data_IF_555230835669
#
_entry.id   IF_555230835669
#
_cell.length_a   1.000
_cell.length_b   1.000
_cell.length_c   1.000
_cell.angle_alpha   90.00
_cell.angle_beta   90.00
_cell.angle_gamma   90.00
#
_symmetry.space_group_name_H-M   'P 1'
#
loop_
_entity.id
_entity.type
_entity.pdbx_description
1 polymer ?
#
# COMPACT_ATOMS: atom_id res chain seq x y z
N UNK A 1 6.09 -13.70 -13.47
CA UNK A 1 4.56 -13.59 -12.74
C UNK A 1 4.79 -12.72 -11.94
N UNK A 2 3.34 -11.82 -12.12
CA UNK A 2 2.91 -10.69 -11.33
C UNK A 2 2.80 -11.00 -10.14
N UNK A 3 2.87 -10.72 -8.80
CA UNK A 3 1.75 -11.19 -7.23
C UNK A 3 0.73 -10.48 -7.37
N UNK A 4 0.53 -9.08 -8.31
CA UNK A 4 -0.66 -8.27 -8.45
C UNK A 4 -0.81 -8.21 -9.64
N UNK A 5 -2.40 -8.76 -10.05
CA UNK A 5 -2.42 -8.07 -11.31
C UNK A 5 -4.37 -7.62 -11.63
N UNK A 6 -4.22 -6.68 -11.69
CA UNK A 6 -5.61 -6.05 -11.84
C UNK A 6 -5.71 -6.35 -14.04
N UNK A 7 -7.68 -6.47 -14.34
CA UNK A 7 -8.06 -5.95 -15.08
C UNK A 7 -9.52 -5.81 -15.03
N UNK A 8 -9.15 -4.49 -15.99
CA UNK A 8 -10.62 -3.62 -15.75
C UNK A 8 -11.38 -3.48 -14.64
N UNK A 9 -10.59 -2.99 -13.36
CA UNK A 9 -10.61 -2.99 -12.14
C UNK A 9 -11.25 -1.45 -12.48
N UNK A 10 -12.37 -1.60 -11.27
CA UNK A 10 -13.23 -0.03 -11.20
C UNK A 10 -13.51 0.38 -10.45
N UNK A 11 -14.19 1.62 -10.19
CA UNK A 11 -15.20 1.81 -8.68
C UNK A 11 -15.59 3.39 -9.04
N UNK A 12 -17.20 3.93 -9.13
CA UNK A 12 -17.76 5.25 -9.49
C UNK A 12 -18.10 5.33 -7.81
N UNK A 13 -17.41 6.70 -7.72
CA UNK A 13 -18.50 7.38 -6.54
C UNK A 13 -19.30 8.75 -7.14
N UNK A 14 -20.71 8.40 -6.62
CA UNK A 14 -21.83 9.83 -6.81
C UNK A 14 -22.12 11.01 -5.35
N UNK A 15 -21.94 12.04 -6.12
CA UNK A 15 -22.21 12.76 -4.94
C UNK A 15 -23.28 13.44 -5.41
N UNK A 16 -24.73 13.60 -5.43
CA UNK A 16 -25.90 14.40 -6.21
C UNK A 16 -25.66 14.69 -7.72
N UNK A 17 -24.97 15.30 -8.68
CA UNK A 17 -24.45 15.38 -9.62
C UNK A 17 -23.67 15.24 -9.73
N UNK A 18 -22.86 15.26 -8.99
CA UNK A 18 -20.71 14.84 -9.31
C UNK A 18 -20.94 13.52 -9.37
N UNK A 19 -19.87 13.34 -10.24
CA UNK A 19 -19.45 11.57 -10.56
C UNK A 19 -17.84 12.03 -10.52
N UNK A 20 -17.81 11.02 -9.83
CA UNK A 20 -15.82 10.38 -9.84
C UNK A 20 -15.39 8.57 -10.28
N UNK A 21 -15.36 8.63 -11.39
CA UNK A 21 -14.74 7.06 -12.07
C UNK A 21 -13.13 6.97 -11.80
N UNK A 22 -12.88 6.09 -11.21
CA UNK A 22 -11.60 5.49 -11.22
C UNK A 22 -11.77 4.05 -11.77
N UNK A 23 -10.91 4.03 -13.38
CA UNK A 23 -10.35 3.22 -14.05
C UNK A 23 -9.03 2.71 -13.99
N UNK A 24 -8.55 1.19 -13.92
CA UNK A 24 -7.70 0.47 -13.78
C UNK A 24 -7.74 -0.44 -14.98
N UNK A 25 -6.77 -0.44 -16.11
CA UNK A 25 -7.33 -1.25 -17.35
C UNK A 25 -6.60 -2.45 -17.02
N UNK A 26 -5.45 -1.97 -16.42
CA UNK A 26 -4.43 -3.13 -15.90
C UNK A 26 -3.58 -2.54 -15.45
N UNK A 27 -2.86 -3.30 -14.09
CA UNK A 27 -1.67 -3.07 -12.93
C UNK A 27 -0.90 -4.11 -12.76
N UNK A 28 0.27 -4.59 -12.93
CA UNK A 28 0.88 -5.58 -12.61
C UNK A 28 2.29 -5.67 -11.57
N UNK A 29 2.38 -6.11 -10.50
CA UNK A 29 3.77 -5.95 -9.88
C UNK A 29 4.11 -7.31 -9.92
N UNK A 30 5.39 -6.90 -10.01
CA UNK A 30 6.27 -8.52 -10.13
C UNK A 30 6.85 -8.61 -8.33
N UNK A 31 7.18 -10.14 -8.05
CA UNK A 31 7.37 -10.38 -6.56
C UNK A 31 8.68 -9.29 -6.10
N UNK A 32 8.88 -8.59 -5.41
CA UNK A 32 10.04 -7.54 -5.26
C UNK A 32 10.45 -6.47 -5.48
N UNK A 33 9.16 -5.76 -6.81
CA UNK A 33 8.88 -4.81 -7.36
C UNK A 33 8.80 -3.92 -6.28
N UNK A 34 9.10 -2.63 -6.52
CA UNK A 34 9.00 -1.20 -6.43
C UNK A 34 8.27 -0.43 -7.25
N UNK A 35 7.42 0.01 -7.01
CA UNK A 35 6.23 1.08 -8.17
C UNK A 35 6.11 2.10 -7.54
N UNK A 36 6.38 3.62 -7.70
CA UNK A 36 5.38 4.73 -7.82
C UNK A 36 4.03 5.01 -8.30
N UNK A 37 3.30 5.54 -8.02
CA UNK A 37 1.83 6.06 -7.52
C UNK A 37 1.96 7.15 -7.91
N UNK A 38 1.56 8.68 -9.02
CA UNK A 38 1.65 9.64 -9.31
C UNK A 38 0.64 10.47 -9.97
N UNK A 39 0.26 11.23 -9.85
CA UNK A 39 -0.84 12.39 -9.91
C UNK A 39 -1.06 13.16 -9.26
N UNK A 40 -1.94 14.54 -10.05
CA UNK A 40 -2.52 15.36 -9.20
C UNK A 40 -3.21 15.26 -7.55
N UNK A 41 -3.41 16.73 -6.92
CA UNK A 41 -4.39 15.80 -5.88
C UNK A 41 -5.72 15.68 -6.33
N UNK A 42 -6.75 14.78 -5.31
CA UNK A 42 -7.93 14.85 -6.05
C UNK A 42 -7.99 13.55 -6.88
N UNK A 43 -6.82 13.06 -7.30
CA UNK A 43 -7.14 12.19 -8.70
C UNK A 43 -7.46 10.84 -8.31
N UNK A 44 -7.72 10.61 -7.24
CA UNK A 44 -7.96 9.11 -6.25
C UNK A 44 -6.73 8.12 -6.30
N UNK A 45 -5.72 8.62 -6.31
CA UNK A 45 -4.39 7.71 -5.46
C UNK A 45 -4.75 6.49 -4.51
N UNK A 46 -5.45 7.41 -3.63
CA UNK A 46 -5.71 6.93 -1.87
C UNK A 46 -6.94 6.03 -2.40
N UNK A 47 -8.00 6.21 -3.10
CA UNK A 47 -9.13 5.08 -3.61
C UNK A 47 -8.71 4.16 -4.24
N UNK A 48 -7.66 4.39 -5.63
CA UNK A 48 -7.15 3.17 -5.95
C UNK A 48 -6.44 2.02 -5.10
N UNK A 49 -5.29 2.89 -4.05
CA UNK A 49 -4.40 2.17 -2.88
C UNK A 49 -5.85 1.34 -2.26
N UNK A 50 -6.53 1.64 -2.11
CA UNK A 50 -8.10 1.16 -1.01
C UNK A 50 -8.24 0.35 -1.49
N UNK A 51 -9.03 0.26 -2.87
CA UNK A 51 -9.35 -0.39 -3.89
C UNK A 51 -8.67 -1.70 -3.93
N UNK A 52 -7.14 -1.60 -4.42
CA UNK A 52 -5.97 -2.78 -4.35
C UNK A 52 -6.16 -3.41 -2.53
N UNK A 53 -6.00 -2.69 -1.92
CA UNK A 53 -6.06 -3.01 -0.40
C UNK A 53 -7.15 -3.71 0.33
N UNK A 54 -8.24 -4.27 -0.75
CA UNK A 54 -9.24 -4.92 -0.66
C UNK A 54 -10.44 -4.10 0.72
N UNK A 55 -10.13 -2.49 0.73
CA UNK A 55 -10.63 -1.72 1.55
C UNK A 55 -12.02 -1.20 1.06
N UNK A 56 -12.18 -1.19 -0.31
CA UNK A 56 -12.88 -0.61 -1.29
C UNK A 56 -13.63 -1.32 -2.21
N UNK A 57 -15.09 -1.53 -2.35
CA UNK A 57 -15.60 -2.76 -2.98
C UNK A 57 -15.42 -1.94 -4.55
N UNK A 58 -14.61 -3.12 -5.64
CA UNK A 58 -14.62 -2.54 -6.71
C UNK A 58 -16.03 -2.93 -7.71
N UNK A 59 -16.55 -2.54 -8.85
CA UNK A 59 -17.71 -2.55 -9.35
C UNK A 59 -17.25 -3.66 -10.46
N UNK A 60 -18.46 -4.12 -10.67
CA UNK A 60 -18.40 -4.93 -11.20
C UNK A 60 -17.82 -5.65 -12.57
N UNK A 61 -17.21 -7.10 -13.28
CA UNK A 61 -16.82 -7.19 -14.22
C UNK A 61 -15.06 -7.50 -14.29
N UNK A 62 -14.63 -6.24 -13.29
CA UNK A 62 -12.93 -6.23 -13.25
C UNK A 62 -12.60 -7.66 -12.29
N UNK A 63 -11.12 -7.59 -12.47
CA UNK A 63 -10.15 -8.39 -11.76
C UNK A 63 -9.08 -8.04 -11.36
N UNK A 64 -8.99 -8.96 -9.49
CA UNK A 64 -8.04 -8.51 -8.74
C UNK A 64 -7.19 -9.87 -8.45
N UNK A 65 -6.08 -10.36 -9.14
CA UNK A 65 -5.55 -11.61 -8.61
C UNK A 65 -4.29 -11.19 -8.18
N UNK A 66 -4.13 -12.08 -6.63
CA UNK A 66 -3.32 -11.62 -5.97
C UNK A 66 -2.97 -13.00 -5.91
N UNK A 67 -1.37 -12.91 -5.92
CA UNK A 67 -0.44 -14.61 -5.72
C UNK A 67 -0.01 -14.84 -7.22
N UNK A 68 0.96 -15.84 -6.77
CA UNK A 68 2.18 -15.78 -7.95
C UNK A 68 1.41 -17.66 -8.64
N UNK A 69 1.67 -17.88 -10.37
CA UNK A 69 1.42 -18.59 -10.68
C UNK A 69 0.25 -19.79 -10.19
N UNK A 70 0.18 -20.83 -9.98
CA UNK A 70 -1.35 -21.57 -9.27
C UNK A 70 -1.42 -21.32 -8.43
N UNK A 71 -1.15 -20.48 -7.54
CA UNK A 71 -1.67 -19.62 -6.18
C UNK A 71 -2.47 -18.79 -6.28
N UNK A 72 -1.96 -17.88 -7.73
CA UNK A 72 -2.83 -16.73 -7.68
C UNK A 72 -4.51 -16.48 -7.62
N UNK A 73 -5.31 -15.88 -6.69
CA UNK A 73 -6.49 -15.79 -6.68
C UNK A 73 -7.34 -14.27 -7.37
N UNK A 74 -8.86 -14.67 -7.63
CA UNK A 74 -9.03 -13.61 -8.05
C UNK A 74 -10.21 -13.24 -6.63
N UNK A 75 -9.64 -12.19 -6.42
CA UNK A 75 -10.42 -12.14 -4.88
C UNK A 75 -11.78 -11.04 -5.04
N UNK A 76 -11.85 -10.47 -6.61
CA UNK A 76 -13.07 -9.47 -6.68
C UNK A 76 -14.66 -10.51 -6.60
N UNK A 77 -14.71 -11.97 -6.68
CA UNK A 77 -15.87 -12.67 -6.62
C UNK A 77 -16.17 -12.24 -4.86
N UNK A 78 -15.69 -12.39 -4.18
CA UNK A 78 -15.00 -12.22 -2.39
C UNK A 78 -16.38 -11.56 -2.19
N UNK A 79 -16.23 -10.57 -2.82
CA UNK A 79 -17.13 -8.75 -2.04
C UNK A 79 -18.94 -9.64 -2.55
N UNK A 80 -19.39 -10.63 -3.42
CA UNK A 80 -20.10 -10.92 -3.55
C UNK A 80 -21.09 -12.51 -2.87
N UNK A 81 -19.51 -13.07 -2.50
CA UNK A 81 -20.08 -14.15 -1.56
C UNK A 81 -20.04 -14.36 0.00
N UNK A 82 -21.07 -15.35 -0.03
CA UNK A 82 -21.48 -15.46 1.13
C UNK A 82 -20.69 -15.92 2.35
N UNK A 83 -20.34 -15.19 3.05
CA UNK A 83 -18.91 -15.06 4.00
C UNK A 83 -17.49 -14.56 3.38
N UNK A 84 -17.91 -13.83 2.37
CA UNK A 84 -17.11 -13.23 1.70
C UNK A 84 -16.26 -11.39 2.60
N UNK A 85 -16.71 -11.11 3.21
CA UNK A 85 -16.58 -10.03 4.18
C UNK A 85 -15.00 -10.33 5.31
N UNK A 86 -15.51 -11.80 5.61
CA UNK A 86 -14.43 -12.39 6.78
C UNK A 86 -13.48 -13.08 5.51
N UNK A 87 -13.34 -13.79 4.54
CA UNK A 87 -12.79 -14.26 4.00
C UNK A 87 -11.93 -12.61 2.98
N UNK A 88 -12.28 -11.66 2.71
CA UNK A 88 -11.54 -10.17 2.32
C UNK A 88 -10.56 -9.78 3.42
N UNK A 89 -11.06 -9.92 4.97
CA UNK A 89 -10.60 -9.30 5.75
C UNK A 89 -8.93 -10.45 6.08
N UNK A 90 -9.32 -11.52 5.81
CA UNK A 90 -8.45 -12.71 6.37
C UNK A 90 -7.37 -12.79 4.94
N UNK A 91 -7.86 -12.17 3.98
CA UNK A 91 -7.10 -11.53 2.88
C UNK A 91 -6.15 -10.52 2.95
N UNK A 92 -6.84 -9.71 3.54
CA UNK A 92 -6.32 -8.49 3.86
C UNK A 92 -4.90 -8.31 4.90
N UNK A 93 -5.31 -8.99 6.21
CA UNK A 93 -4.50 -9.12 6.55
C UNK A 93 -3.30 -10.03 6.87
N UNK A 94 -3.37 -10.91 5.35
CA UNK A 94 -2.09 -12.17 5.50
C UNK A 94 -1.35 -11.45 4.15
N UNK A 95 -2.56 -11.11 2.91
CA UNK A 95 -1.13 -10.22 2.01
C UNK A 95 -0.71 -9.05 1.74
N UNK A 96 -1.83 -8.26 2.53
CA UNK A 96 -1.32 -6.73 2.33
C UNK A 96 -0.34 -6.26 3.48
N UNK A 97 0.64 -5.52 3.74
CA UNK A 97 0.88 -4.25 4.82
C UNK A 97 0.44 -3.15 3.67
N UNK A 98 0.58 -2.36 4.94
CA UNK A 98 -0.63 -1.05 4.68
C UNK A 98 0.41 0.04 6.00
N UNK A 99 1.05 1.27 4.99
CA UNK A 99 1.60 2.40 5.24
C UNK A 99 0.72 3.58 5.31
N UNK A 100 0.10 3.90 5.87
CA UNK A 100 -0.63 5.18 5.74
C UNK A 100 -0.21 6.60 6.38
N UNK A 101 -0.47 7.54 4.88
CA UNK A 101 0.06 8.73 5.53
C UNK A 101 0.52 9.33 7.23
N UNK A 102 -0.38 9.11 7.79
CA UNK A 102 -0.82 9.71 8.67
C UNK A 102 0.29 8.81 10.16
N UNK A 103 0.87 7.27 9.61
CA UNK A 103 1.39 6.35 10.25
C UNK A 103 0.37 5.51 11.12
N UNK A 104 -0.51 5.84 11.40
CA UNK A 104 -2.18 4.52 11.67
C UNK A 104 -1.50 3.99 12.80
N UNK A 105 -0.39 4.33 13.71
CA UNK A 105 0.24 3.70 14.83
C UNK A 105 -1.09 3.54 16.10
N UNK A 106 -1.37 2.97 16.32
CA UNK A 106 -2.25 2.51 17.66
C UNK A 106 -1.81 3.55 18.75
N UNK A 107 -2.21 4.25 19.71
CA UNK A 107 -1.26 5.06 20.71
C UNK A 107 -1.79 5.01 21.53
N UNK A 108 -2.20 3.93 22.27
CA UNK A 108 -2.05 2.95 23.73
C UNK A 108 -0.97 1.45 23.70
N UNK A 109 -0.45 1.44 22.40
CA UNK A 109 0.67 0.35 22.29
C UNK A 109 2.14 0.56 22.25
N UNK A 110 2.51 -0.07 22.67
CA UNK A 110 4.06 0.35 22.26
C UNK A 110 4.55 -0.04 21.26
N UNK A 111 6.14 0.55 20.68
CA UNK A 111 6.59 0.43 19.04
C UNK A 111 6.32 -0.95 18.95
N UNK A 112 7.03 -2.03 20.03
CA UNK A 112 6.51 -3.76 19.55
C UNK A 112 5.57 -3.96 19.77
N UNK A 113 5.02 -3.77 20.69
CA UNK A 113 3.19 -4.19 20.40
C UNK A 113 2.57 -3.35 19.10
N UNK A 114 2.91 -2.71 18.59
CA UNK A 114 2.33 -2.29 17.16
C UNK A 114 2.86 -2.44 16.30
N UNK A 115 4.72 -3.11 16.50
CA UNK A 115 4.86 -3.63 15.19
C UNK A 115 4.15 -5.83 15.23
N UNK A 116 4.27 -5.86 16.40
CA UNK A 116 3.30 -7.00 16.52
C UNK A 116 2.13 -7.54 16.05
N UNK A 117 1.57 -5.91 16.15
CA UNK A 117 -0.06 -6.11 15.72
C UNK A 117 -0.15 -6.62 14.70
N UNK A 118 0.30 -6.52 13.53
CA UNK A 118 0.15 -7.48 11.71
C UNK A 118 0.41 -8.66 12.48
N UNK A 119 1.43 -9.25 12.78
CA UNK A 119 1.16 -10.55 13.05
C UNK A 119 0.23 -11.58 13.37
N UNK A 120 -0.27 -10.60 14.12
CA UNK A 120 -1.57 -11.07 15.21
C UNK A 120 -2.92 -10.97 14.69
N UNK A 121 -3.10 -10.03 13.72
CA UNK A 121 -3.97 -9.74 13.05
C UNK A 121 -4.07 -11.07 11.82
N UNK A 122 -3.01 -11.55 11.94
CA UNK A 122 -2.48 -12.58 10.53
C UNK A 122 -2.71 -13.68 10.61
N UNK A 123 -2.33 -13.85 12.25
CA UNK A 123 -2.65 -15.37 12.21
C UNK A 123 -0.84 -15.91 12.25
N UNK A 124 -0.15 -14.63 12.06
CA UNK A 124 1.45 -15.50 11.78
C UNK A 124 2.45 -14.75 12.65
N UNK A 125 2.18 -15.35 13.87
CA UNK A 125 3.18 -15.12 15.28
C UNK A 125 5.08 -15.01 14.89
N UNK A 126 5.37 -14.40 14.98
CA UNK A 126 6.79 -14.19 15.06
C UNK A 126 7.74 -13.41 15.07
N UNK A 127 7.91 -13.71 16.82
CA UNK A 127 8.50 -12.96 17.31
C UNK A 127 10.09 -12.39 17.05
N UNK A 128 10.88 -13.72 16.60
CA UNK A 128 12.18 -13.43 15.80
C UNK A 128 12.09 -12.28 14.77
N UNK A 129 11.34 -12.20 13.91
CA UNK A 129 10.79 -11.46 12.48
C UNK A 129 10.85 -10.30 13.41
N UNK A 130 9.34 -9.99 13.85
CA UNK A 130 9.15 -8.22 14.90
C UNK A 130 10.23 -8.38 15.54
N UNK A 131 11.36 -8.51 16.23
CA UNK A 131 12.53 -8.19 16.48
C UNK A 131 13.66 -7.62 15.54
N UNK A 132 14.04 -8.34 14.77
CA UNK A 132 14.76 -8.29 13.45
C UNK A 132 14.51 -7.08 13.08
N UNK A 133 13.13 -6.69 12.46
CA UNK A 133 12.78 -5.52 11.78
C UNK A 133 12.75 -4.45 12.95
N UNK A 134 12.49 -4.22 14.25
CA UNK A 134 12.64 -3.26 14.95
C UNK A 134 14.46 -3.41 15.39
N UNK A 135 15.18 -3.67 14.97
CA UNK A 135 16.66 -3.70 15.17
C UNK A 135 16.77 -3.03 13.39
N UNK A 136 16.41 -3.42 12.58
CA UNK A 136 16.86 -3.10 11.08
C UNK A 136 16.86 -1.51 10.69
N UNK A 137 15.43 -1.19 11.58
CA UNK A 137 14.66 0.20 11.38
C UNK A 137 15.27 1.22 12.37
N UNK A 138 16.32 0.52 13.01
CA UNK A 138 16.98 1.29 14.48
C UNK A 138 15.62 2.03 15.65
N UNK A 139 14.87 0.87 15.65
CA UNK A 139 13.64 1.66 16.78
C UNK A 139 14.01 0.25 17.91
N UNK A 140 15.51 -0.33 18.52
CA UNK A 140 15.85 -0.60 19.52
C UNK A 140 15.78 -0.16 20.23
N UNK A 141 16.46 1.18 20.54
CA UNK A 141 16.37 2.20 22.19
C UNK A 141 14.72 2.68 22.10
N UNK A 142 13.69 2.79 21.23
CA UNK A 142 12.55 2.84 21.63
C UNK A 142 11.52 2.09 21.72
N UNK A 143 11.86 0.97 21.59
CA UNK A 143 11.12 -0.56 21.27
C UNK A 143 10.05 -0.08 22.70
N UNK A 144 10.02 0.06 23.53
CA UNK A 144 9.27 0.07 24.78
C UNK A 144 8.20 1.81 24.72
N UNK A 145 8.84 2.60 23.99
CA UNK A 145 7.79 3.79 24.26
C UNK A 145 6.61 3.63 22.96
N UNK A 146 5.46 4.42 23.48
CA UNK A 146 4.51 4.83 22.90
C UNK A 146 4.66 5.72 21.86
N UNK A 147 3.86 5.77 21.16
CA UNK A 147 3.78 7.03 19.37
C UNK A 147 3.89 8.06 20.33
N UNK A 148 3.28 8.91 20.63
CA UNK A 148 3.78 9.98 21.76
C UNK A 148 5.11 10.55 21.88
N UNK A 149 5.60 9.30 22.35
CA UNK A 149 6.90 9.82 22.92
C UNK A 149 7.87 9.67 21.64
N UNK A 150 7.72 9.56 20.43
CA UNK A 150 8.12 8.93 18.89
C UNK A 150 8.85 10.53 18.39
N UNK A 151 9.43 10.71 17.55
CA UNK A 151 9.98 11.41 16.43
C UNK A 151 8.77 11.40 15.20
N UNK A 152 8.67 11.92 14.29
CA UNK A 152 7.79 11.89 12.79
C UNK A 152 8.56 10.85 12.21
N UNK A 153 10.17 10.72 11.81
CA UNK A 153 10.27 9.40 11.27
C UNK A 153 10.66 8.66 12.29
N UNK A 154 10.57 8.30 13.09
CA UNK A 154 10.65 7.21 14.25
C UNK A 154 8.78 6.53 14.02
N UNK A 155 8.06 7.28 14.29
CA UNK A 155 6.76 6.80 14.02
C UNK A 155 6.38 6.32 12.68
N UNK A 156 7.23 6.79 11.32
CA UNK A 156 6.98 6.41 10.00
C UNK A 156 7.81 4.90 10.36
N UNK A 157 9.17 4.78 10.53
CA UNK A 157 9.86 3.39 10.61
C UNK A 157 9.02 2.19 11.52
N UNK A 158 7.94 2.52 12.41
CA UNK A 158 7.49 2.08 13.15
C UNK A 158 6.03 1.10 12.36
N UNK A 159 5.82 2.31 11.78
CA UNK A 159 4.32 1.69 10.45
C UNK A 159 4.98 1.07 9.61
N UNK A 160 6.33 0.91 9.11
CA UNK A 160 6.93 0.54 7.51
C UNK A 160 7.34 -0.66 8.36
N UNK A 161 7.77 -0.85 9.86
CA UNK A 161 7.90 -2.03 10.56
C UNK A 161 6.56 -3.21 10.59
N UNK A 162 5.63 -2.92 10.70
CA UNK A 162 4.18 -3.23 11.26
C UNK A 162 3.84 -3.62 9.97
N UNK A 163 3.76 -2.96 9.00
CA UNK A 163 3.40 -3.24 7.88
C UNK A 163 4.18 -4.38 7.21
N UNK A 164 5.41 -4.66 7.51
CA UNK A 164 6.11 -5.84 6.87
C UNK A 164 6.03 -6.84 8.04
N UNK A 165 5.69 -6.88 9.02
CA UNK A 165 6.36 -7.71 10.22
C UNK A 165 5.54 -9.38 9.86
N UNK A 166 4.27 -9.20 9.27
CA UNK A 166 3.44 -10.32 9.29
C UNK A 166 3.70 -11.13 7.70
N UNK A 167 5.22 -11.03 6.90
CA UNK A 167 5.41 -11.32 6.04
C UNK A 167 4.27 -11.01 4.82
N UNK A 168 3.90 -10.03 4.66
CA UNK A 168 2.70 -9.71 3.58
C UNK A 168 3.59 -10.05 1.87
N UNK A 169 2.72 -10.40 1.28
CA UNK A 169 3.23 -9.85 -0.60
C UNK A 169 3.22 -8.98 -1.21
N UNK A 170 2.16 -7.83 -0.44
CA UNK A 170 2.38 -6.75 -1.36
C UNK A 170 2.47 -5.89 -0.03
N UNK A 171 3.10 -4.42 -0.15
CA UNK A 171 2.87 -3.43 0.70
C UNK A 171 2.41 -2.22 -0.05
N UNK A 172 1.33 -1.45 0.23
CA UNK A 172 0.87 -0.59 -0.23
C UNK A 172 0.85 0.21 0.96
N UNK A 173 2.07 1.62 0.39
CA UNK A 173 1.75 3.25 1.37
C UNK A 173 1.70 4.20 0.42
N UNK A 174 0.74 4.62 1.40
CA UNK A 174 0.16 6.39 0.68
C UNK A 174 1.08 7.55 1.57
N UNK A 175 1.62 7.70 0.82
CA UNK A 175 2.29 9.37 1.16
C UNK A 175 3.13 9.06 2.25
N UNK A 176 4.03 7.90 2.63
CA UNK A 176 4.38 7.29 3.35
C UNK A 176 5.95 9.02 4.14
N UNK A 177 6.16 9.36 3.02
CA UNK A 177 6.82 10.69 3.26
C UNK A 177 6.90 11.74 3.42
N UNK A 178 5.56 12.49 3.36
CA UNK A 178 4.84 13.74 3.06
C UNK A 178 5.43 14.68 4.21
N UNK A 179 5.52 13.88 5.43
CA UNK A 179 5.55 14.71 6.61
C UNK A 179 7.34 14.99 7.06
N UNK A 180 7.74 14.19 6.59
CA UNK A 180 9.33 14.14 6.74
C UNK A 180 10.52 15.41 5.98
N UNK A 181 11.55 15.53 6.32
CA UNK A 181 12.05 16.83 5.79
C UNK A 181 12.90 15.48 4.45
N UNK A 182 13.68 16.23 3.99
CA UNK A 182 14.21 15.07 2.17
C UNK A 182 14.72 14.10 2.78
N UNK A 183 16.07 13.73 3.48
CA UNK A 183 17.10 13.50 4.20
C UNK A 183 16.15 12.33 4.80
N UNK A 184 15.51 12.48 5.43
CA UNK A 184 14.71 11.35 6.57
C UNK A 184 13.40 10.92 5.80
N UNK A 185 13.02 11.38 4.48
CA UNK A 185 12.22 10.93 2.97
C UNK A 185 13.02 9.99 2.88
N UNK A 186 14.16 10.35 2.34
CA UNK A 186 14.91 9.56 1.32
C UNK A 186 15.07 8.28 2.56
N UNK A 187 15.84 8.26 3.37
CA UNK A 187 16.12 7.59 4.63
C UNK A 187 14.89 6.32 4.88
N UNK A 188 13.74 7.18 4.96
CA UNK A 188 12.57 6.23 4.81
C UNK A 188 11.99 5.12 4.07
N UNK A 189 11.69 5.73 2.66
CA UNK A 189 11.46 5.00 1.15
C UNK A 189 12.89 4.27 1.45
N UNK A 190 14.53 4.31 1.45
CA UNK A 190 15.65 3.42 1.34
C UNK A 190 15.10 2.19 2.41
N UNK A 191 14.40 2.43 3.33
CA UNK A 191 14.29 1.13 4.66
C UNK A 191 12.91 0.47 4.13
N UNK A 192 11.92 0.95 3.23
CA UNK A 192 10.92 0.29 2.96
C UNK A 192 10.82 -0.45 1.48
N UNK A 193 11.75 -0.24 0.89
CA UNK A 193 11.68 -0.76 -0.18
C UNK A 193 12.64 -1.52 0.07
N UNK A 194 14.28 -1.56 0.43
CA UNK A 194 15.08 -2.10 0.89
C UNK A 194 14.70 -3.58 1.80
N UNK A 195 13.64 -3.35 3.01
CA UNK A 195 13.12 -4.55 3.54
C UNK A 195 11.94 -4.97 2.99
N UNK A 196 11.07 -4.59 2.10
CA UNK A 196 10.36 -5.58 1.30
C UNK A 196 11.08 -6.19 0.31
N UNK A 197 11.96 -5.66 -0.23
CA UNK A 197 12.66 -6.23 -1.50
C UNK A 197 13.34 -7.80 -0.83
N UNK A 198 13.63 -7.34 0.56
CA UNK A 198 14.90 -8.90 1.21
C UNK A 198 13.83 -9.91 1.49
N UNK A 199 12.64 -9.48 2.02
CA UNK A 199 10.90 -10.62 1.54
C UNK A 199 10.39 -10.74 0.63
N UNK A 200 10.49 -10.18 -0.76
CA UNK A 200 9.81 -10.79 -1.94
C UNK A 200 9.04 -10.05 -2.06
N UNK A 201 8.47 -8.96 -0.90
CA UNK A 201 6.99 -8.50 -0.88
C UNK A 201 7.56 -7.65 -2.43
N UNK A 202 6.14 -7.27 -2.96
CA UNK A 202 6.22 -5.98 -3.57
C UNK A 202 5.80 -4.54 -3.23
N UNK A 203 6.26 -3.28 -3.82
CA UNK A 203 5.61 -2.72 -2.88
C UNK A 203 5.06 -1.28 -3.92
N UNK A 204 3.71 -0.62 -3.67
CA UNK A 204 3.38 0.06 -4.13
C UNK A 204 3.28 1.31 -3.53
N UNK A 205 4.12 2.49 -4.14
CA UNK A 205 3.82 3.74 -3.17
C UNK A 205 2.97 4.91 -3.62
N UNK A 206 2.27 5.57 -3.13
CA UNK A 206 1.96 6.77 -3.37
C UNK A 206 2.90 7.86 -3.02
N UNK A 207 3.23 8.95 -4.23
CA UNK A 207 4.06 10.28 -3.60
C UNK A 207 3.47 11.14 -4.96
N UNK A 208 4.14 12.76 -4.38
CA UNK A 208 3.99 13.99 -5.20
C UNK A 208 5.60 14.30 -5.43
N UNK A 209 6.31 13.67 -4.58
CA UNK A 209 7.88 13.92 -4.77
C UNK A 209 8.60 12.89 -5.80
N UNK A 210 8.54 13.48 -7.24
CA UNK A 210 9.17 12.93 -8.04
C UNK A 210 10.68 12.66 -8.38
N UNK A 211 11.04 13.43 -7.33
CA UNK A 211 12.72 13.55 -7.29
C UNK A 211 13.22 12.17 -6.24
N UNK A 212 12.04 11.84 -5.57
CA UNK A 212 12.38 10.82 -4.32
C UNK A 212 12.53 9.45 -5.22
N UNK A 213 11.18 9.45 -6.06
CA UNK A 213 10.57 8.65 -7.34
C UNK A 213 11.72 8.15 -8.19
N UNK A 214 12.44 9.45 -8.68
CA UNK A 214 13.42 8.85 -9.62
C UNK A 214 14.55 8.40 -8.81
N UNK A 215 15.17 8.80 -7.43
CA UNK A 215 15.95 8.74 -6.57
C UNK A 215 16.17 6.88 -6.86
N UNK A 216 15.44 6.69 -6.74
CA UNK A 216 14.98 5.07 -6.22
C UNK A 216 14.47 3.82 -7.25
N UNK A 217 14.69 4.76 -8.77
CA UNK A 217 14.57 4.55 -10.02
C UNK A 217 13.01 3.88 -10.20
N UNK A 218 11.81 4.04 -9.09
CA UNK A 218 10.75 2.87 -9.53
C UNK A 218 9.91 3.15 -10.61
N UNK A 219 9.25 2.50 -11.26
CA UNK A 219 8.05 2.21 -12.56
C UNK A 219 7.09 3.05 -11.63
N UNK A 220 6.83 3.68 -13.00
CA UNK A 220 5.72 4.62 -12.61
C UNK A 220 4.59 4.44 -13.19
N UNK A 221 3.40 4.86 -12.22
CA UNK A 221 1.93 4.38 -12.96
C UNK A 221 1.24 6.11 -12.32
N UNK A 222 0.67 6.02 -13.35
CA UNK A 222 0.14 7.59 -13.11
C UNK A 222 -1.53 7.84 -13.29
N UNK A 223 -2.04 8.35 -12.13
CA UNK A 223 -3.64 8.50 -12.56
C UNK A 223 -3.74 9.93 -13.02
N UNK A 224 -4.17 9.95 -14.08
CA UNK A 224 -4.86 10.96 -15.36
C UNK A 224 -6.28 11.49 -15.01
N UNK A 225 -6.79 12.26 -14.51
CA UNK A 225 -8.05 13.07 -14.82
C UNK A 225 -8.73 13.45 -16.12
N UNK A 226 -9.83 13.35 -16.68
CA UNK A 226 -10.69 13.61 -17.68
C UNK A 226 -11.30 13.95 -17.04
N UNK A 227 -12.46 15.57 -17.43
CA UNK A 227 -13.34 16.19 -16.58
C UNK A 227 -14.36 16.14 -17.79
N UNK A 228 -15.60 15.68 -17.66
CA UNK A 228 -17.15 16.43 -18.54
C UNK A 228 -18.12 16.17 -18.24
N UNK A 229 -18.77 17.12 -17.80
CA UNK A 229 -20.03 17.46 -17.81
C UNK A 229 -20.66 16.99 -16.10
N UNK A 230 -19.22 17.85 -15.45
CA UNK A 230 -19.61 17.15 -13.83
C UNK A 230 -19.04 15.99 -13.58
N UNK A 231 -18.90 15.05 -14.44
CA UNK A 231 -18.60 13.91 -14.26
C UNK A 231 -16.35 13.59 -14.48
N UNK A 232 -15.17 13.24 -13.52
CA UNK A 232 -14.23 12.83 -13.46
C UNK A 232 -13.74 11.36 -13.85
N UNK A 233 -13.65 11.23 -14.60
CA UNK A 233 -12.99 10.05 -14.78
C UNK A 233 -11.08 10.46 -14.53
N UNK A 234 -10.99 9.46 -13.76
CA UNK A 234 -9.41 9.27 -13.51
C UNK A 234 -9.04 8.03 -13.81
N UNK A 235 -8.15 8.05 -14.97
CA UNK A 235 -7.26 6.26 -15.79
C UNK A 235 -5.92 5.79 -15.01
N UNK A 236 -6.24 4.67 -14.84
CA UNK A 236 -4.41 4.81 -14.65
C UNK A 236 -3.81 4.03 -15.76
N UNK A 237 -2.89 4.93 -16.17
CA UNK A 237 -1.42 4.59 -17.06
C UNK A 237 -0.50 4.36 -16.68
N UNK A 238 -0.05 3.20 -17.40
CA UNK A 238 1.05 2.36 -16.81
C UNK A 238 2.57 2.61 -17.58
N UNK A 239 3.77 2.32 -16.90
CA UNK A 239 4.75 2.07 -18.01
C UNK A 239 4.90 3.53 -19.00
N UNK A 240 5.71 3.51 -20.58
CA UNK A 240 5.66 4.59 -21.26
C UNK A 240 4.68 5.55 -21.02
N UNK A 241 3.57 5.03 -21.44
CA UNK A 241 2.01 5.61 -21.09
C UNK A 241 1.93 6.62 -20.01
N UNK A 242 2.73 6.23 -18.56
CA UNK A 242 3.23 7.23 -17.64
C UNK A 242 3.98 8.51 -17.58
N UNK A 243 4.98 8.22 -18.38
CA UNK A 243 5.91 9.43 -18.51
C UNK A 243 5.53 10.63 -19.16
N UNK A 244 4.39 10.59 -20.34
CA UNK A 244 4.14 10.93 -21.20
C UNK A 244 2.82 11.79 -20.53
#
# INVERSE_FOLDING_TARGET
MPVLLTRDLGVTLADGERRFTLRVPELALEPGEAAGLTGASGTGKTMLLELLGLLRRPEAGGRLLVGTGAEARDLVPLWSARGGRSRLAAARGRLFGFVPQSGGLMPFLTVAQNVALGQRISGSEDAARAAALIARLGLGPVAGLRPDRLSIGQRQRVSIARALAHGPRIVIADEPTAALDPEAAAEAMALLIGTAAATGAAVLVSSHDHDLLDRFALTRHRLVPEARDGHVVSTLRTGAEAAA
#
